data_IF_214970248893
#
_entry.id   IF_214970248893
#
_cell.length_a   1.000
_cell.length_b   1.000
_cell.length_c   1.000
_cell.angle_alpha   90.00
_cell.angle_beta   90.00
_cell.angle_gamma   90.00
#
_symmetry.space_group_name_H-M   'P 1'
#
loop_
_entity.id
_entity.type
_entity.pdbx_description
1 polymer ?
#
# COMPACT_ATOMS: atom_id res chain seq x y z
N UNK A 1 -5.66 33.30 17.59
CA UNK A 1 -5.33 32.02 16.43
C UNK A 1 -5.50 31.21 16.97
N UNK A 2 -6.44 30.39 16.32
CA UNK A 2 -6.88 28.63 16.80
C UNK A 2 -6.00 27.50 16.21
N UNK A 3 -6.24 26.50 17.29
CA UNK A 3 -5.92 25.36 16.81
C UNK A 3 -5.67 24.92 15.54
N UNK A 4 -7.52 24.77 14.96
CA UNK A 4 -7.92 24.38 13.64
C UNK A 4 -7.26 25.37 12.32
N UNK A 5 -7.38 26.51 12.70
CA UNK A 5 -6.73 27.21 11.50
C UNK A 5 -5.04 27.00 11.05
N UNK A 6 -4.40 26.92 12.40
CA UNK A 6 -2.50 26.11 12.32
C UNK A 6 -2.77 24.88 11.72
N UNK A 7 -3.16 24.26 11.97
CA UNK A 7 -3.42 23.07 11.40
C UNK A 7 -3.87 23.19 10.12
N UNK A 8 -4.38 23.45 9.38
CA UNK A 8 -5.31 23.50 8.31
C UNK A 8 -3.38 24.38 7.44
N UNK A 9 -3.22 25.40 8.22
CA UNK A 9 -1.65 26.32 7.32
C UNK A 9 -0.78 25.06 7.38
N UNK A 10 -0.62 24.96 8.10
CA UNK A 10 0.58 23.46 7.95
C UNK A 10 0.40 22.36 6.77
N UNK A 11 -0.99 22.01 7.05
CA UNK A 11 -1.31 20.65 5.90
C UNK A 11 -1.72 21.73 4.53
N UNK A 12 -1.61 22.83 4.29
CA UNK A 12 -1.84 23.33 3.36
C UNK A 12 -0.53 23.70 2.48
N UNK A 13 0.53 24.06 3.71
CA UNK A 13 1.89 24.16 3.10
C UNK A 13 2.67 22.89 2.77
N UNK A 14 2.26 22.29 3.43
CA UNK A 14 3.24 20.36 3.59
C UNK A 14 2.80 19.71 1.67
N UNK A 15 4.19 19.38 1.18
CA UNK A 15 3.85 19.03 0.34
C UNK A 15 3.80 17.57 0.37
N UNK A 16 4.31 16.83 1.76
CA UNK A 16 3.78 15.50 2.25
C UNK A 16 3.10 15.20 3.08
N UNK A 17 2.49 14.02 3.07
CA UNK A 17 1.43 14.08 4.28
C UNK A 17 2.01 13.87 5.73
N UNK A 18 1.88 14.44 6.69
CA UNK A 18 2.07 14.79 7.90
C UNK A 18 0.88 13.47 9.46
N UNK A 19 1.84 13.11 9.79
CA UNK A 19 1.18 12.74 10.90
C UNK A 19 0.78 13.20 12.11
N UNK A 20 -0.70 12.72 12.63
CA UNK A 20 -0.89 13.66 13.79
C UNK A 20 0.02 14.33 14.61
N UNK A 21 0.87 12.97 15.19
CA UNK A 21 1.83 13.25 16.22
C UNK A 21 3.08 14.54 15.79
N UNK A 22 3.71 14.71 14.44
CA UNK A 22 4.40 15.18 13.94
C UNK A 22 4.13 16.87 13.74
N UNK A 23 2.70 17.23 13.59
CA UNK A 23 1.64 18.15 13.73
C UNK A 23 2.24 18.66 14.87
N UNK A 24 1.65 17.86 16.19
CA UNK A 24 1.44 18.33 17.52
C UNK A 24 2.97 18.47 17.90
N UNK A 25 4.09 17.90 17.31
CA UNK A 25 5.35 18.15 17.74
C UNK A 25 5.76 19.47 16.70
N UNK A 26 5.85 19.92 15.53
CA UNK A 26 6.12 20.84 15.26
C UNK A 26 5.54 22.28 15.92
N UNK A 27 3.88 22.05 16.56
CA UNK A 27 2.86 23.37 17.39
C UNK A 27 3.80 23.63 18.77
N UNK A 28 4.31 22.38 19.21
CA UNK A 28 4.98 22.38 20.90
C UNK A 28 6.12 22.94 20.73
N UNK A 29 7.11 22.92 19.28
CA UNK A 29 8.08 22.86 19.50
C UNK A 29 8.06 24.52 19.15
N UNK A 30 6.93 25.50 17.88
CA UNK A 30 7.16 26.74 18.11
C UNK A 30 6.64 27.63 19.40
N UNK A 31 5.79 26.60 20.52
CA UNK A 31 4.87 27.08 21.92
C UNK A 31 6.87 27.54 22.52
N UNK A 32 7.66 26.28 22.74
CA UNK A 32 8.98 26.15 23.30
C UNK A 32 9.63 27.21 23.39
N UNK A 33 9.87 27.56 21.66
CA UNK A 33 10.72 28.87 21.23
C UNK A 33 10.72 30.08 21.56
N UNK A 34 9.20 30.16 21.74
CA UNK A 34 8.81 31.63 22.31
C UNK A 34 8.48 31.32 23.91
N UNK A 35 8.86 30.75 24.37
CA UNK A 35 9.18 30.78 25.52
C UNK A 35 10.54 31.37 26.05
N UNK A 36 11.81 29.96 25.51
CA UNK A 36 12.75 30.08 25.32
C UNK A 36 13.10 31.35 24.99
N UNK A 37 12.66 32.21 24.25
CA UNK A 37 13.21 33.81 23.71
C UNK A 37 12.69 34.43 24.67
N UNK A 38 11.51 34.48 25.47
CA UNK A 38 11.30 35.42 26.63
C UNK A 38 12.07 34.82 27.87
N UNK A 39 12.88 33.93 27.88
CA UNK A 39 13.45 33.47 29.25
C UNK A 39 14.89 34.05 28.69
N UNK A 40 15.49 34.31 27.83
CA UNK A 40 16.60 35.07 27.27
C UNK A 40 16.94 36.84 27.22
N UNK A 41 15.46 37.29 27.06
CA UNK A 41 14.93 38.25 27.25
C UNK A 41 15.12 38.50 29.17
N UNK A 42 14.52 37.94 29.86
CA UNK A 42 14.30 38.14 31.48
C UNK A 42 16.21 38.00 31.71
N UNK A 43 17.09 37.22 31.49
CA UNK A 43 17.99 36.90 31.71
C UNK A 43 19.59 38.38 31.48
N UNK A 44 18.75 39.03 30.16
CA UNK A 44 19.56 39.50 29.63
C UNK A 44 18.75 41.55 30.10
N UNK A 45 17.81 41.07 31.32
CA UNK A 45 17.75 42.14 32.00
C UNK A 45 16.38 42.88 30.99
N UNK A 46 15.99 42.59 30.10
CA UNK A 46 14.64 43.01 29.51
C UNK A 46 13.37 42.77 30.21
N UNK A 47 12.38 43.60 29.89
CA UNK A 47 10.98 43.50 30.55
C UNK A 47 10.04 42.56 29.29
N UNK A 48 10.26 40.79 29.35
CA UNK A 48 9.50 40.72 28.11
C UNK A 48 8.10 40.62 27.80
N UNK A 49 7.25 41.09 26.97
CA UNK A 49 6.38 40.91 27.06
C UNK A 49 5.53 39.53 27.37
N UNK A 50 4.39 39.53 27.74
CA UNK A 50 3.21 38.38 27.96
C UNK A 50 3.18 37.53 26.89
N UNK A 51 3.13 36.35 26.91
CA UNK A 51 3.12 35.15 25.68
C UNK A 51 1.53 35.37 25.06
N UNK A 52 1.42 35.81 24.38
CA UNK A 52 -0.22 35.72 23.75
C UNK A 52 -1.13 34.05 24.15
N UNK A 53 -1.94 34.16 25.22
CA UNK A 53 -3.11 32.97 25.35
C UNK A 53 -3.00 31.79 24.45
N UNK A 54 -3.26 32.48 23.11
CA UNK A 54 -3.63 31.07 22.28
C UNK A 54 -1.97 30.14 21.89
N UNK A 55 -1.04 30.98 22.13
CA UNK A 55 0.63 30.32 22.33
C UNK A 55 1.11 29.58 23.12
N UNK A 56 0.41 29.99 24.46
CA UNK A 56 -0.02 29.35 25.82
C UNK A 56 -0.58 27.80 26.04
N UNK A 57 -2.13 27.94 24.82
CA UNK A 57 -2.83 26.67 24.83
C UNK A 57 -2.42 25.89 23.85
N UNK A 58 -1.42 26.00 23.11
CA UNK A 58 -1.26 24.88 22.17
C UNK A 58 0.32 24.39 22.81
N UNK A 59 1.00 24.82 23.77
CA UNK A 59 2.28 24.45 24.43
C UNK A 59 2.15 22.83 24.37
N UNK A 60 1.13 22.83 24.98
CA UNK A 60 0.81 20.74 25.01
C UNK A 60 -0.38 20.37 24.56
N UNK A 61 -0.51 20.87 23.20
CA UNK A 61 -1.14 20.20 22.09
C UNK A 61 -0.88 18.26 21.88
N UNK A 62 -2.22 17.47 22.38
CA UNK A 62 -1.78 16.39 21.90
C UNK A 62 -2.24 15.76 20.26
N UNK A 63 -1.44 14.42 20.07
CA UNK A 63 -2.23 14.39 18.56
C UNK A 63 -3.39 14.13 18.73
N UNK A 64 -4.11 13.78 19.54
CA UNK A 64 -6.21 13.37 19.88
C UNK A 64 -6.32 14.70 19.58
N UNK A 65 -6.12 15.68 20.20
CA UNK A 65 -6.62 17.18 19.85
C UNK A 65 -6.18 17.64 18.16
N UNK A 66 -5.44 17.24 17.61
CA UNK A 66 -5.15 17.12 16.08
C UNK A 66 -6.00 16.59 15.40
N UNK A 67 -6.70 15.32 15.36
CA UNK A 67 -7.41 14.80 15.21
C UNK A 67 -8.64 15.24 15.09
N UNK A 68 -9.04 15.66 16.22
CA UNK A 68 -10.38 16.69 16.71
C UNK A 68 -10.39 17.84 15.73
N UNK A 69 -9.38 18.29 15.33
CA UNK A 69 -8.70 20.29 14.52
C UNK A 69 -9.44 19.57 13.59
N UNK A 70 -8.17 18.50 13.22
CA UNK A 70 -9.19 17.87 11.33
C UNK A 70 -10.30 17.77 10.97
N UNK A 71 -10.94 16.85 12.18
CA UNK A 71 -12.38 16.17 12.08
C UNK A 71 -13.56 17.57 12.23
N UNK A 72 -12.96 18.81 12.14
CA UNK A 72 -13.57 19.51 12.86
C UNK A 72 -13.84 20.91 11.00
N UNK A 73 -11.74 20.87 10.94
CA UNK A 73 -12.05 21.35 9.84
C UNK A 73 -12.98 20.42 8.26
N UNK A 74 -12.45 19.01 8.45
CA UNK A 74 -13.77 18.65 7.34
C UNK A 74 -15.11 18.78 7.53
N UNK A 75 -15.84 19.32 8.52
CA UNK A 75 -17.28 19.04 8.98
C UNK A 75 -17.56 21.03 8.13
N UNK A 76 -16.23 21.66 8.45
CA UNK A 76 -16.66 23.05 7.92
C UNK A 76 -16.62 23.09 6.39
N UNK A 77 -15.43 22.40 6.03
CA UNK A 77 -15.59 22.14 4.27
C UNK A 77 -15.91 21.59 3.79
N UNK A 78 -17.14 20.64 4.28
CA UNK A 78 -18.29 20.08 3.93
C UNK A 78 -19.62 20.80 4.17
N UNK A 79 -19.67 21.55 5.26
CA UNK A 79 -20.72 22.41 5.33
C UNK A 79 -20.68 24.07 4.45
N UNK A 80 -19.21 24.05 3.92
CA UNK A 80 -19.27 25.37 3.03
C UNK A 80 -18.85 25.00 1.51
N UNK A 81 -19.22 23.57 1.08
CA UNK A 81 -18.88 22.88 -0.32
C UNK A 81 -17.96 22.92 -0.65
N UNK A 82 -16.26 22.95 0.04
CA UNK A 82 -15.44 23.41 -0.53
C UNK A 82 -14.77 21.91 -1.32
N UNK A 83 -13.98 22.54 -2.36
CA UNK A 83 -13.72 20.97 -3.07
C UNK A 83 -12.81 20.25 -3.26
N UNK A 84 -12.33 20.27 -1.54
CA UNK A 84 -11.35 19.67 -0.60
C UNK A 84 -11.54 19.15 0.16
N UNK A 85 -10.90 18.15 1.35
CA UNK A 85 -10.60 17.70 2.27
C UNK A 85 -9.48 17.17 2.81
N UNK A 86 -9.51 16.94 4.05
CA UNK A 86 -8.29 16.31 4.50
C UNK A 86 -8.56 14.89 4.56
N UNK A 87 -7.42 14.36 4.19
CA UNK A 87 -7.71 12.63 4.66
C UNK A 87 -6.50 12.01 5.13
N UNK A 88 -6.49 10.89 5.86
CA UNK A 88 -5.40 10.42 6.85
C UNK A 88 -5.12 9.18 5.40
N UNK A 89 -3.85 8.82 5.21
CA UNK A 89 -3.24 7.74 4.14
C UNK A 89 -2.21 6.77 5.30
N UNK A 90 -1.53 6.56 5.08
CA UNK A 90 -0.33 5.71 5.18
C UNK A 90 0.91 6.37 6.13
N UNK A 91 1.23 7.54 5.82
CA UNK A 91 2.10 8.29 6.07
C UNK A 91 1.47 9.25 6.83
N UNK A 92 0.27 9.88 6.90
CA UNK A 92 -0.57 10.87 7.28
C UNK A 92 -1.87 11.43 6.88
N UNK A 93 -2.08 12.69 7.22
CA UNK A 93 -2.93 13.31 7.02
C UNK A 93 -2.25 14.61 5.85
N UNK A 94 -3.13 14.44 4.58
CA UNK A 94 -2.52 15.50 3.74
C UNK A 94 -4.60 16.15 3.26
N UNK A 95 -4.24 16.88 2.34
CA UNK A 95 -5.25 17.79 2.05
C UNK A 95 -5.54 17.07 0.07
N UNK A 96 -6.46 16.61 -0.39
CA UNK A 96 -6.98 16.10 -1.52
C UNK A 96 -8.37 16.57 -2.00
N UNK A 97 -8.34 16.85 -2.91
CA UNK A 97 -9.64 17.20 -3.59
C UNK A 97 -10.54 15.69 -3.73
N UNK A 98 -11.99 16.44 -3.69
CA UNK A 98 -13.07 15.92 -3.42
C UNK A 98 -12.98 14.87 -5.20
N UNK A 99 -13.25 13.10 -4.85
CA UNK A 99 -13.94 12.47 -6.03
C UNK A 99 -14.66 13.28 -7.16
N UNK A 100 -15.56 14.01 -7.03
CA UNK A 100 -16.44 14.71 -7.46
C UNK A 100 -15.61 16.07 -8.51
N UNK A 101 -14.77 16.21 -8.65
CA UNK A 101 -13.87 16.92 -9.58
C UNK A 101 -12.11 16.43 -10.01
N UNK A 102 -12.56 15.40 -10.11
CA UNK A 102 -11.72 14.18 -10.24
C UNK A 102 -11.68 14.70 -12.10
N UNK A 103 -12.53 14.55 -12.68
CA UNK A 103 -12.48 14.46 -14.17
C UNK A 103 -11.65 15.70 -14.61
N UNK A 104 -12.17 17.17 -13.57
CA UNK A 104 -11.51 18.64 -13.52
C UNK A 104 -9.90 18.08 -13.79
N UNK A 105 -9.57 17.65 -12.83
CA UNK A 105 -7.91 17.63 -12.01
C UNK A 105 -7.23 17.21 -13.12
N UNK A 106 -7.93 15.81 -13.61
CA UNK A 106 -7.16 14.97 -14.59
C UNK A 106 -6.94 15.37 -15.73
N UNK A 107 -7.70 16.64 -16.59
CA UNK A 107 -7.05 17.58 -17.28
C UNK A 107 -5.51 18.81 -17.59
N UNK A 108 -5.48 18.64 -16.00
CA UNK A 108 -4.38 19.44 -15.52
C UNK A 108 -2.80 18.56 -15.69
N UNK A 109 -3.25 17.43 -15.96
CA UNK A 109 -1.84 16.34 -16.27
C UNK A 109 -2.06 15.56 -17.41
N UNK A 110 -2.42 15.96 -18.86
CA UNK A 110 -2.86 15.27 -20.01
C UNK A 110 -1.52 14.37 -20.46
N UNK A 111 -1.30 13.19 -19.85
CA UNK A 111 -0.18 12.46 -20.26
C UNK A 111 -0.33 11.77 -19.25
N UNK A 112 -0.79 11.36 -17.89
CA UNK A 112 -1.12 10.34 -17.12
C UNK A 112 -2.26 10.00 -17.06
N UNK A 113 -2.49 8.63 -18.26
CA UNK A 113 -3.37 7.75 -18.09
C UNK A 113 -2.98 7.11 -16.65
N UNK A 114 -3.79 7.01 -15.91
CA UNK A 114 -4.16 6.04 -14.94
C UNK A 114 -3.57 4.37 -15.55
N UNK A 115 -2.82 4.18 -15.35
CA UNK A 115 -2.11 2.59 -16.07
C UNK A 115 -3.30 1.82 -15.17
N UNK A 116 -4.11 1.15 -15.59
CA UNK A 116 -4.79 -0.09 -14.62
C UNK A 116 -4.59 -1.10 -14.98
N UNK A 117 -4.06 -1.47 -13.95
CA UNK A 117 -4.00 -3.11 -13.85
C UNK A 117 -4.53 -3.90 -14.05
N UNK A 118 -4.04 -4.78 -15.03
CA UNK A 118 -4.74 -6.05 -15.72
C UNK A 118 -5.64 -6.84 -14.35
N UNK A 119 -6.91 -7.13 -15.10
CA UNK A 119 -7.29 -8.24 -14.49
C UNK A 119 -6.47 -9.72 -13.81
N UNK A 120 -5.70 -10.25 -14.42
CA UNK A 120 -4.68 -11.15 -13.37
C UNK A 120 -3.54 -10.12 -12.85
N UNK A 121 -2.82 -8.76 -13.04
CA UNK A 121 -2.31 -8.32 -12.19
C UNK A 121 -2.96 -7.68 -10.61
N UNK A 122 -4.07 -7.42 -10.87
CA UNK A 122 -4.79 -7.39 -9.51
C UNK A 122 -5.65 -8.21 -8.63
N UNK A 123 -5.17 -9.60 -9.20
CA UNK A 123 -6.12 -10.96 -8.35
C UNK A 123 -4.69 -11.20 -8.16
N UNK A 124 -3.41 -11.32 -9.05
CA UNK A 124 -1.76 -11.34 -8.58
C UNK A 124 -1.29 -10.60 -7.05
N UNK A 125 -1.98 -9.14 -7.21
CA UNK A 125 -1.98 -8.35 -6.46
C UNK A 125 -2.72 -8.73 -4.53
N UNK A 126 -3.58 -8.66 -5.32
CA UNK A 126 -4.71 -8.79 -4.19
C UNK A 126 -4.32 -10.00 -3.38
N UNK A 127 -3.82 -11.28 -4.01
CA UNK A 127 -2.80 -12.48 -3.20
C UNK A 127 -2.09 -11.82 -2.65
N UNK A 128 -1.07 -11.45 -2.73
CA UNK A 128 -0.16 -10.49 -1.93
C UNK A 128 -0.02 -9.82 -0.58
N UNK A 129 -1.41 -8.69 -1.05
CA UNK A 129 -2.39 -7.78 -0.20
C UNK A 129 -2.73 -8.78 1.22
N UNK A 130 -3.64 -9.67 0.87
CA UNK A 130 -3.98 -10.22 1.74
C UNK A 130 -3.12 -11.75 2.64
N UNK A 131 -2.33 -11.94 2.07
CA UNK A 131 -1.39 -13.35 2.35
C UNK A 131 0.27 -12.47 2.66
N UNK A 132 0.58 -11.54 2.53
CA UNK A 132 1.81 -11.05 2.78
C UNK A 132 2.50 -11.06 4.56
N UNK A 133 3.88 -12.06 4.39
CA UNK A 133 4.57 -12.39 3.30
C UNK A 133 4.53 -13.94 2.82
N UNK A 134 4.91 -13.76 1.00
CA UNK A 134 3.93 -15.00 0.42
C UNK A 134 4.86 -15.44 -0.68
N UNK A 135 5.03 -16.35 -0.51
CA UNK A 135 6.54 -16.93 -1.82
C UNK A 135 5.30 -16.68 -3.40
N UNK A 136 5.84 -17.04 -4.40
CA UNK A 136 5.88 -17.10 -5.53
C UNK A 136 4.92 -18.33 -5.92
N UNK A 137 5.42 -18.99 -5.45
CA UNK A 137 4.68 -20.99 -5.60
C UNK A 137 3.47 -21.04 -4.35
N UNK A 138 3.62 -20.02 -3.85
CA UNK A 138 2.09 -20.23 -2.62
C UNK A 138 1.16 -19.20 -3.61
N UNK A 139 1.07 -18.25 -4.36
CA UNK A 139 0.88 -17.09 -5.22
C UNK A 139 0.35 -18.16 -6.45
N UNK A 140 0.72 -18.75 -7.10
CA UNK A 140 1.06 -20.13 -8.07
C UNK A 140 -0.35 -20.94 -7.91
N UNK A 141 -0.15 -21.59 -6.79
CA UNK A 141 -0.83 -22.54 -6.38
C UNK A 141 -2.51 -21.98 -5.75
N UNK A 142 -2.48 -20.69 -5.65
CA UNK A 142 -3.92 -20.26 -5.12
C UNK A 142 -4.67 -20.08 -6.73
N UNK A 143 -3.51 -19.06 -7.81
CA UNK A 143 -4.01 -19.01 -9.12
C UNK A 143 -4.27 -20.22 -9.72
N UNK A 144 -3.92 -20.91 -9.62
CA UNK A 144 -3.61 -22.28 -10.70
C UNK A 144 -3.31 -21.69 -12.16
N UNK A 145 -2.27 -20.83 -12.03
CA UNK A 145 -1.66 -20.52 -13.53
C UNK A 145 -0.21 -19.70 -12.98
N UNK A 146 1.25 -19.87 -13.44
CA UNK A 146 2.34 -18.68 -13.58
C UNK A 146 1.98 -17.61 -13.29
N UNK A 147 2.97 -16.85 -12.37
CA UNK A 147 2.35 -15.47 -12.24
C UNK A 147 3.80 -14.57 -12.15
N UNK A 148 4.88 -14.87 -12.91
CA UNK A 148 6.04 -14.22 -13.24
C UNK A 148 5.76 -13.18 -13.97
N UNK A 149 5.37 -12.87 -15.04
CA UNK A 149 4.93 -11.57 -15.44
C UNK A 149 4.11 -10.30 -14.76
N UNK A 150 2.84 -10.88 -14.02
CA UNK A 150 2.12 -10.39 -13.34
C UNK A 150 3.43 -9.81 -12.12
N UNK A 151 4.07 -10.70 -11.48
CA UNK A 151 4.92 -10.19 -10.45
C UNK A 151 5.92 -9.08 -10.77
N UNK A 152 6.32 -9.10 -12.05
CA UNK A 152 7.44 -7.79 -12.48
C UNK A 152 6.98 -6.96 -12.48
N UNK A 153 5.47 -6.91 -13.61
CA UNK A 153 4.75 -5.60 -13.29
C UNK A 153 5.00 -5.12 -12.17
N UNK A 154 4.30 -5.89 -11.22
CA UNK A 154 3.99 -5.12 -9.82
C UNK A 154 5.10 -4.70 -9.38
N UNK A 155 6.20 -5.40 -9.17
CA UNK A 155 7.68 -4.86 -8.81
C UNK A 155 8.26 -3.31 -9.80
N UNK A 156 8.16 -3.59 -11.33
CA UNK A 156 8.35 -2.43 -12.16
C UNK A 156 7.69 -1.06 -11.48
N UNK A 157 6.21 -1.00 -10.91
CA UNK A 157 5.15 -0.68 -11.03
C UNK A 157 5.85 0.31 -9.15
N UNK A 158 6.34 -0.75 -8.14
CA UNK A 158 6.40 -0.56 -6.98
C UNK A 158 5.38 -0.70 -5.90
N UNK A 159 4.32 -1.73 -6.17
CA UNK A 159 3.36 -1.67 -5.62
C UNK A 159 4.04 -3.32 -4.95
N UNK A 160 4.58 -3.98 -5.39
CA UNK A 160 5.06 -4.76 -4.55
C UNK A 160 6.72 -4.91 -4.04
N UNK A 161 7.14 -5.26 -3.10
CA UNK A 161 8.60 -5.91 -3.16
C UNK A 161 8.88 -6.88 -2.63
N UNK A 162 10.39 -7.59 -2.74
CA UNK A 162 10.79 -8.59 -2.12
C UNK A 162 11.09 -8.28 -0.28
N UNK A 163 10.51 -8.61 0.60
CA UNK A 163 10.70 -8.71 2.02
C UNK A 163 11.54 -9.84 2.47
N UNK A 164 12.15 -10.77 1.55
CA UNK A 164 13.44 -11.45 2.32
C UNK A 164 13.20 -13.09 1.68
N UNK A 165 13.53 -13.60 2.27
CA UNK A 165 13.56 -15.79 1.69
C UNK A 165 12.81 -16.07 3.33
N UNK A 166 11.98 -17.07 2.22
CA UNK A 166 11.57 -18.31 3.40
C UNK A 166 12.65 -19.23 3.95
N UNK A 167 12.18 -20.00 4.94
CA UNK A 167 12.99 -20.99 5.44
C UNK A 167 12.42 -22.19 5.09
N UNK A 168 12.65 -22.11 3.60
CA UNK A 168 11.22 -23.42 3.34
C UNK A 168 12.85 -23.86 2.32
N UNK A 169 13.00 -24.85 1.46
CA UNK A 169 13.86 -25.76 0.93
C UNK A 169 13.99 -24.75 -0.41
N UNK A 170 15.13 -24.33 -0.95
CA UNK A 170 15.53 -23.54 -2.56
C UNK A 170 15.26 -21.99 -1.60
N UNK A 171 14.80 -21.97 -0.35
CA UNK A 171 14.52 -20.38 0.28
C UNK A 171 14.05 -19.73 -0.50
N UNK A 172 12.97 -19.44 -1.39
CA UNK A 172 12.11 -19.16 -2.13
C UNK A 172 12.13 -17.47 -1.51
N UNK A 173 11.79 -16.34 -2.71
CA UNK A 173 11.81 -14.95 -2.40
C UNK A 173 10.48 -14.54 -1.90
N UNK A 174 10.63 -13.97 -1.01
CA UNK A 174 9.04 -13.74 -0.11
C UNK A 174 8.44 -11.99 -0.60
N UNK A 175 7.51 -12.12 -0.93
CA UNK A 175 6.79 -10.84 -1.48
C UNK A 175 5.97 -10.43 -0.46
N UNK A 176 5.80 -8.83 -1.03
CA UNK A 176 5.15 -8.02 0.46
C UNK A 176 4.46 -6.79 -0.58
N UNK A 177 3.92 -5.95 0.36
CA UNK A 177 3.08 -5.33 -0.45
C UNK A 177 3.93 -3.86 -0.34
N UNK A 178 4.36 -2.53 -0.74
CA UNK A 178 4.75 -1.41 -0.35
C UNK A 178 4.06 -0.37 0.08
N UNK A 179 4.63 0.97 0.58
CA UNK A 179 3.76 2.29 0.64
C UNK A 179 3.29 2.78 -0.33
N UNK A 180 3.76 2.56 -1.44
CA UNK A 180 2.83 2.86 -2.64
C UNK A 180 1.76 2.43 -3.38
N UNK A 181 1.48 1.08 -2.70
CA UNK A 181 0.74 0.31 -2.70
C UNK A 181 -0.74 1.17 -1.89
N UNK A 182 -0.31 1.25 -0.78
CA UNK A 182 -1.12 1.73 0.29
C UNK A 182 -1.91 3.46 -0.45
N UNK A 183 -0.37 4.13 -0.60
CA UNK A 183 -1.22 5.41 -1.53
C UNK A 183 -2.19 5.48 -2.76
N UNK A 184 -1.37 4.26 -3.29
CA UNK A 184 -2.49 3.88 -4.30
C UNK A 184 -3.95 3.22 -4.35
N UNK A 185 -4.14 2.39 -3.91
CA UNK A 185 -5.51 2.31 -2.74
C UNK A 185 -6.24 3.24 -1.68
N UNK A 186 -5.62 4.82 -1.38
CA UNK A 186 -5.70 5.27 -0.55
C UNK A 186 -6.27 4.67 0.89
N UNK A 187 -5.39 3.69 1.44
CA UNK A 187 -6.08 3.12 2.36
C UNK A 187 -4.66 3.06 3.63
N UNK A 188 -4.56 3.18 4.81
CA UNK A 188 -4.03 3.31 5.47
C UNK A 188 -2.91 2.38 6.36
N UNK A 189 -3.85 1.19 6.18
CA UNK A 189 -2.67 -0.30 6.70
C UNK A 189 -3.82 -1.44 5.82
N UNK A 190 -3.11 -2.85 6.22
CA UNK A 190 -3.57 -3.52 5.90
C UNK A 190 -4.90 -4.17 6.34
N UNK A 191 -5.08 -3.45 7.22
CA UNK A 191 -6.29 -3.94 8.07
C UNK A 191 -7.46 -3.12 7.37
N UNK A 192 -7.22 -2.12 6.84
CA UNK A 192 -8.37 -1.12 6.00
C UNK A 192 -8.87 -2.00 4.90
N UNK A 193 -8.20 -3.00 4.56
CA UNK A 193 -8.77 -4.05 3.25
C UNK A 193 -9.85 -4.52 3.35
N UNK A 194 -11.25 -5.01 2.66
CA UNK A 194 -12.82 -5.30 2.96
C UNK A 194 -12.22 -6.95 3.33
N UNK A 195 -12.51 -7.37 4.22
CA UNK A 195 -12.80 -8.52 4.88
C UNK A 195 -11.20 -9.48 5.17
N UNK A 196 -10.20 -8.36 5.88
CA UNK A 196 -8.99 -8.92 6.03
C UNK A 196 -8.27 -9.81 6.77
N UNK A 197 -9.00 -9.64 7.88
CA UNK A 197 -9.32 -10.45 9.45
C UNK A 197 -10.23 -12.25 8.64
N UNK A 198 -11.17 -12.00 7.73
CA UNK A 198 -11.61 -13.28 7.13
C UNK A 198 -10.91 -13.74 6.07
N UNK A 199 -10.32 -13.45 5.42
CA UNK A 199 -9.16 -13.63 4.29
C UNK A 199 -8.14 -14.33 4.42
N UNK A 200 -7.21 -13.40 5.32
CA UNK A 200 -6.15 -13.93 6.31
C UNK A 200 -6.38 -15.46 7.05
N UNK A 201 -7.19 -15.96 7.46
CA UNK A 201 -7.52 -17.08 8.25
C UNK A 201 -7.71 -18.04 7.08
N UNK A 202 -8.51 -18.12 6.01
CA UNK A 202 -8.78 -19.14 5.25
C UNK A 202 -6.95 -19.81 4.37
N UNK A 203 -7.37 -21.13 4.65
CA UNK A 203 -6.23 -22.21 4.32
C UNK A 203 -5.79 -22.26 2.79
N UNK A 204 -4.55 -21.62 2.81
CA UNK A 204 -4.48 -21.70 1.22
C UNK A 204 -4.11 -22.93 0.32
N UNK A 205 -4.09 -23.37 -0.62
CA UNK A 205 -3.42 -24.41 -1.29
C UNK A 205 -1.86 -24.95 -1.07
N UNK A 206 -1.83 -25.67 -0.94
CA UNK A 206 -0.33 -26.20 -0.83
C UNK A 206 0.26 -26.13 -1.72
N UNK A 207 1.37 -25.06 -1.34
CA UNK A 207 1.83 -24.83 -2.52
C UNK A 207 3.15 -26.25 -2.69
N UNK A 208 3.26 -26.80 -4.32
CA UNK A 208 3.66 -27.60 -4.63
C UNK A 208 5.43 -27.07 -3.79
N UNK A 209 6.52 -28.26 -2.78
CA UNK A 209 7.39 -27.95 -3.11
C UNK A 209 8.44 -28.04 -4.12
N UNK A 210 9.12 -26.92 -4.88
CA UNK A 210 9.62 -27.19 -5.80
C UNK A 210 11.06 -27.95 -5.43
N UNK A 211 10.92 -29.23 -6.52
CA UNK A 211 12.12 -30.36 -6.16
C UNK A 211 11.38 -31.73 -6.14
N UNK A 212 9.74 -32.00 -5.99
CA UNK A 212 9.05 -32.64 -6.03
C UNK A 212 8.45 -33.23 -6.93
N UNK A 213 9.94 -33.94 -7.70
CA UNK A 213 9.71 -34.54 -9.36
C UNK A 213 8.79 -34.93 -9.49
N UNK A 214 7.82 -34.38 -10.20
CA UNK A 214 6.59 -35.64 -10.53
C UNK A 214 6.84 -36.90 -10.63
N UNK A 215 5.92 -38.00 -10.15
CA UNK A 215 5.84 -38.96 -10.18
C UNK A 215 5.74 -39.20 -12.07
N UNK A 216 6.96 -39.81 -12.07
CA UNK A 216 6.83 -40.04 -13.85
C UNK A 216 5.76 -41.50 -13.64
N UNK A 217 4.28 -40.81 -14.16
CA UNK A 217 3.84 -42.01 -14.60
C UNK A 217 4.35 -42.69 -15.52
N UNK A 218 4.54 -43.95 -15.23
CA UNK A 218 5.11 -45.44 -15.92
C UNK A 218 4.15 -45.46 -16.73
N UNK A 219 4.13 -45.09 -18.18
CA UNK A 219 3.65 -45.69 -19.42
C UNK A 219 4.06 -46.99 -19.49
N UNK A 220 3.54 -48.04 -18.33
CA UNK A 220 3.74 -49.13 -18.95
C UNK A 220 3.19 -49.67 -20.17
N UNK A 221 4.22 -49.68 -21.17
CA UNK A 221 3.97 -50.41 -22.50
C UNK A 221 4.10 -51.37 -21.90
N UNK A 222 2.55 -52.41 -21.94
CA UNK A 222 2.30 -53.77 -21.79
C UNK A 222 2.52 -54.15 -23.40
N UNK A 223 3.64 -54.64 -23.58
CA UNK A 223 4.45 -55.19 -24.57
C UNK A 223 3.90 -56.49 -24.60
N UNK A 224 2.66 -57.08 -25.44
CA UNK A 224 2.16 -58.85 -25.41
C UNK A 224 2.20 -58.84 -26.73
N UNK A 225 3.77 -60.01 -26.84
CA UNK A 225 3.68 -60.15 -28.27
C UNK A 225 2.71 -60.74 -29.29
N UNK A 226 2.71 -60.99 -30.63
CA UNK A 226 2.95 -62.40 -31.26
C UNK A 226 3.37 -61.64 -32.95
N UNK A 227 4.30 -62.36 -33.03
CA UNK A 227 4.93 -62.54 -34.44
C UNK A 227 4.86 -64.31 -34.44
N UNK A 228 4.45 -65.15 -35.75
CA UNK A 228 4.87 -64.19 -37.04
C UNK A 228 3.75 -64.77 -38.12
N UNK A 229 3.70 -64.43 -39.60
CA UNK A 229 4.03 -65.74 -40.24
C UNK A 229 3.17 -65.34 -42.02
N UNK A 230 4.22 -65.05 -42.95
CA UNK A 230 4.42 -65.36 -44.08
C UNK A 230 3.88 -64.41 -45.59
N UNK A 231 4.44 -64.23 -45.86
CA UNK A 231 4.41 -63.84 -47.63
C UNK A 231 3.96 -64.91 -48.33
N UNK A 232 3.66 -65.05 -49.38
CA UNK A 232 4.05 -64.11 -50.17
C UNK A 232 3.03 -63.98 -51.53
N UNK A 233 3.97 -62.75 -52.61
CA UNK A 233 4.18 -62.74 -54.40
C UNK A 233 2.96 -61.88 -54.81
N UNK A 234 3.13 -61.22 -55.63
CA UNK A 234 2.95 -60.78 -57.08
C UNK A 234 1.71 -60.68 -57.46
N UNK A 235 2.50 -59.82 -58.22
CA UNK A 235 1.78 -59.14 -59.62
C UNK A 235 0.43 -58.55 -60.14
N UNK A 236 1.90 -57.11 -60.87
CA UNK A 236 1.57 -56.80 -62.11
C UNK A 236 0.15 -55.98 -62.35
N UNK A 237 0.78 -54.96 -63.22
CA UNK A 237 0.11 -54.33 -64.61
C UNK A 237 -1.52 -53.37 -64.51
N UNK A 238 -1.48 -52.22 -64.47
CA UNK A 238 -1.40 -51.59 -65.72
C UNK A 238 -1.82 -50.07 -65.36
#
# INVERSE_FOLDING_TARGET
MELSSIVEALLTASDEPMPAEEIARLIRARAAEAEDARARKIEEGETPEELPDWLVSIATVSSDQIIAAIAALNHIYEASGRAFLLMERAKGWKIFTRPSYGEFVRQLFPGRKPERLSGPAMETLAIIAYRQPITKAAIEAVRGVACDGMLQKLLDRELVRIGGRAELPGRPLLYETTESFYEHFGIRSIDDLPNATELRRVKLPEAPLEGAVAPEEQLALSATGASPAAAPAEKEDA
#
